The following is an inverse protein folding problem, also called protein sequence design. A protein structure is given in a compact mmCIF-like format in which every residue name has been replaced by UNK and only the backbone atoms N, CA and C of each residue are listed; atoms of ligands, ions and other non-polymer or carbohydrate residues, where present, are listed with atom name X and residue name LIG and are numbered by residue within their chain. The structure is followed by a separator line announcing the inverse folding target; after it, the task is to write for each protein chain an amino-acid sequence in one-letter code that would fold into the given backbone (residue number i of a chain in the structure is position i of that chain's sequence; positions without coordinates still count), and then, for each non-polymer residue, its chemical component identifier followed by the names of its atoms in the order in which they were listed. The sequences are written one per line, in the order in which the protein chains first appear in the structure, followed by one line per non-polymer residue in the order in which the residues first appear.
data_IF_294125082284
#
_entry.id   IF_294125082284
#
_cell.length_a   1.000
_cell.length_b   1.000
_cell.length_c   1.000
_cell.angle_alpha   90.00
_cell.angle_beta   90.00
_cell.angle_gamma   90.00
#
_symmetry.space_group_name_H-M   'P 1'
#
loop_
_entity.id
_entity.type
_entity.pdbx_description
1 polymer ?
#
# COMPACT_ATOMS: atom_id res chain seq x y z
N UNK A 1 23.65 -8.22 -21.00
CA UNK A 1 22.86 -7.56 -20.65
C UNK A 1 21.18 -7.55 -21.39
N UNK A 2 20.70 -8.19 -20.01
CA UNK A 2 19.32 -8.20 -20.46
C UNK A 2 18.05 -7.28 -19.41
N UNK A 3 18.84 -6.04 -19.86
CA UNK A 3 18.04 -4.98 -19.06
C UNK A 3 16.33 -5.16 -19.39
N UNK A 4 15.96 -5.46 -17.97
CA UNK A 4 14.68 -6.24 -17.68
C UNK A 4 13.42 -4.98 -18.18
N UNK A 5 12.92 -5.49 -19.32
CA UNK A 5 12.27 -4.31 -20.41
C UNK A 5 10.55 -4.57 -19.85
N UNK A 6 10.51 -3.93 -19.00
CA UNK A 6 9.12 -3.83 -18.27
C UNK A 6 8.88 -2.46 -18.31
N UNK A 7 7.85 -2.41 -19.54
CA UNK A 7 7.86 -1.25 -20.24
C UNK A 7 6.88 -0.25 -19.23
N UNK A 8 7.34 0.74 -18.01
CA UNK A 8 6.86 1.20 -17.44
C UNK A 8 6.39 2.84 -17.71
N UNK A 9 4.73 2.30 -17.50
CA UNK A 9 3.07 3.19 -18.35
C UNK A 9 2.11 3.15 -17.24
N UNK A 10 1.27 4.56 -17.07
CA UNK A 10 0.40 3.97 -16.69
C UNK A 10 -0.74 3.43 -17.58
N UNK A 11 -1.85 3.15 -16.85
CA UNK A 11 -2.73 2.82 -17.64
C UNK A 11 -4.50 3.34 -16.96
N UNK A 12 -5.32 3.85 -17.64
CA UNK A 12 -6.45 4.87 -17.18
C UNK A 12 -7.29 3.70 -17.30
N UNK A 13 -8.22 3.79 -16.34
CA UNK A 13 -9.21 3.02 -16.03
C UNK A 13 -10.69 3.89 -16.82
N UNK A 14 -11.04 3.51 -18.11
CA UNK A 14 -12.20 4.63 -18.17
C UNK A 14 -13.56 4.57 -17.63
N UNK A 15 -13.84 3.19 -16.77
CA UNK A 15 -15.33 3.41 -15.83
C UNK A 15 -15.19 4.29 -15.07
N UNK A 16 -13.95 4.34 -14.51
CA UNK A 16 -13.12 5.11 -13.29
C UNK A 16 -13.15 6.75 -13.97
N UNK A 17 -12.83 6.94 -14.60
CA UNK A 17 -12.64 8.46 -14.93
C UNK A 17 -13.40 9.45 -15.45
N UNK A 18 -14.07 9.92 -14.50
CA UNK A 18 -14.77 11.33 -14.75
C UNK A 18 -14.63 12.45 -15.71
N UNK A 19 -13.35 12.59 -16.29
CA UNK A 19 -12.93 13.03 -17.22
C UNK A 19 -12.38 14.51 -16.12
N UNK A 20 -11.82 14.48 -15.18
CA UNK A 20 -12.06 15.53 -14.14
C UNK A 20 -12.68 16.53 -14.41
N UNK A 21 -13.83 16.83 -15.05
CA UNK A 21 -14.73 17.60 -15.63
C UNK A 21 -15.56 18.51 -14.43
N UNK A 22 -15.40 18.52 -13.64
CA UNK A 22 -15.85 19.33 -12.13
C UNK A 22 -14.17 20.19 -11.65
N UNK A 23 -13.13 19.88 -12.52
CA UNK A 23 -11.93 20.83 -12.32
C UNK A 23 -10.98 21.02 -13.69
N UNK A 24 -10.56 22.43 -13.35
CA UNK A 24 -10.87 23.50 -14.75
C UNK A 24 -9.81 22.44 -15.58
N UNK A 25 -8.68 21.77 -14.96
CA UNK A 25 -7.76 20.82 -15.60
C UNK A 25 -7.64 19.41 -15.24
N UNK A 26 -7.33 19.00 -15.92
CA UNK A 26 -7.35 17.13 -15.25
C UNK A 26 -6.05 17.31 -14.28
N UNK A 27 -6.16 17.23 -13.30
CA UNK A 27 -5.04 16.50 -12.81
C UNK A 27 -3.84 15.61 -12.59
N UNK A 28 -4.26 14.65 -13.53
CA UNK A 28 -3.23 13.95 -14.41
C UNK A 28 -2.11 14.92 -14.99
N UNK A 29 -3.15 15.56 -16.28
CA UNK A 29 -2.20 16.59 -17.08
C UNK A 29 -1.50 17.76 -16.08
N UNK A 30 -1.60 18.63 -14.97
CA UNK A 30 -1.25 19.30 -14.59
C UNK A 30 -0.01 18.61 -13.84
N UNK A 31 -0.17 17.22 -13.21
CA UNK A 31 1.26 17.44 -12.52
C UNK A 31 1.97 16.40 -13.30
N UNK A 32 1.93 15.46 -15.08
CA UNK A 32 2.64 15.08 -15.43
C UNK A 32 3.02 16.52 -16.67
N UNK A 33 4.20 17.05 -16.39
CA UNK A 33 4.89 17.53 -17.23
C UNK A 33 5.53 16.66 -18.35
N UNK A 34 5.28 15.74 -19.08
CA UNK A 34 5.92 15.14 -19.93
C UNK A 34 4.81 14.74 -20.71
N UNK A 35 3.97 15.34 -20.75
CA UNK A 35 2.69 15.06 -21.71
C UNK A 35 2.40 13.41 -21.94
N UNK A 36 2.47 12.47 -20.96
CA UNK A 36 2.29 11.18 -21.12
C UNK A 36 0.26 11.04 -21.54
N UNK A 37 -0.28 12.02 -20.89
CA UNK A 37 -2.10 11.73 -20.60
C UNK A 37 -2.75 13.18 -21.64
N UNK A 38 -3.42 12.93 -22.23
CA UNK A 38 -4.41 13.63 -23.31
C UNK A 38 -5.76 13.49 -22.84
N UNK A 39 -6.77 14.36 -23.26
CA UNK A 39 -8.10 14.38 -22.65
C UNK A 39 -8.83 13.97 -24.36
N UNK A 40 -9.96 13.05 -24.34
CA UNK A 40 -10.25 12.55 -25.66
C UNK A 40 -12.37 12.08 -25.06
N UNK A 41 -12.42 12.82 -25.94
CA UNK A 41 -13.82 12.90 -25.26
C UNK A 41 -14.44 12.92 -23.79
N UNK A 42 -13.68 14.17 -23.15
CA UNK A 42 -13.73 14.23 -21.84
C UNK A 42 -13.51 13.02 -20.75
N UNK A 43 -12.65 11.94 -21.69
CA UNK A 43 -11.73 11.05 -20.48
C UNK A 43 -10.32 11.29 -20.81
N UNK A 44 -9.70 11.28 -19.53
CA UNK A 44 -8.13 11.04 -19.56
C UNK A 44 -7.60 9.80 -20.71
N UNK A 45 -6.77 9.75 -21.16
CA UNK A 45 -6.59 8.74 -21.88
C UNK A 45 -4.17 8.79 -22.07
N UNK A 46 -3.98 7.61 -22.20
CA UNK A 46 -2.13 8.02 -22.46
C UNK A 46 -2.10 8.10 -23.45
N UNK A 47 -1.58 9.30 -23.92
CA UNK A 47 -1.14 9.49 -25.78
C UNK A 47 0.02 9.05 -25.68
N UNK A 48 0.93 9.25 -24.49
CA UNK A 48 2.38 8.88 -24.88
C UNK A 48 3.36 8.48 -23.63
N UNK A 49 2.84 6.70 -23.91
CA UNK A 49 3.36 6.29 -22.39
C UNK A 49 5.00 5.80 -22.97
N UNK A 50 5.64 6.27 -23.32
CA UNK A 50 7.02 5.94 -23.84
C UNK A 50 7.15 7.52 -22.81
N UNK A 51 6.87 8.63 -22.96
CA UNK A 51 6.97 9.74 -22.44
C UNK A 51 7.11 9.39 -20.35
N UNK A 52 6.51 8.21 -20.29
CA UNK A 52 6.42 7.99 -18.89
C UNK A 52 8.01 7.59 -18.15
N UNK A 53 8.44 8.25 -17.02
CA UNK A 53 9.86 8.24 -16.40
C UNK A 53 9.36 6.61 -15.93
N UNK A 54 10.87 5.77 -16.16
CA UNK A 54 10.52 4.73 -15.62
C UNK A 54 10.49 4.72 -13.69
N UNK A 55 9.26 3.48 -12.84
CA UNK A 55 9.43 4.47 -11.36
C UNK A 55 8.15 5.90 -11.06
N UNK A 56 8.54 6.53 -12.11
CA UNK A 56 7.06 7.36 -11.74
C UNK A 56 5.97 7.47 -11.97
N UNK A 57 5.35 7.01 -10.22
CA UNK A 57 4.21 7.09 -10.38
C UNK A 57 3.39 7.98 -9.16
N UNK A 58 4.14 9.51 -9.08
CA UNK A 58 3.29 10.31 -8.48
C UNK A 58 2.00 11.32 -9.07
N UNK A 59 1.49 10.23 -9.76
CA UNK A 59 0.24 11.01 -10.73
C UNK A 59 -0.91 9.92 -10.23
N UNK A 60 -0.39 8.67 -9.90
CA UNK A 60 -1.23 7.98 -9.10
C UNK A 60 -2.78 8.75 -8.07
N UNK A 61 -1.83 8.27 -7.10
CA UNK A 61 -2.54 9.18 -5.92
C UNK A 61 -3.12 10.63 -6.13
N UNK A 62 -2.77 10.90 -6.97
CA UNK A 62 -3.38 12.62 -7.38
C UNK A 62 -4.62 12.42 -7.85
N UNK A 63 -4.86 11.60 -8.46
CA UNK A 63 -6.17 11.26 -8.94
C UNK A 63 -7.17 11.09 -8.07
N UNK A 64 -8.51 11.82 -7.99
CA UNK A 64 -9.04 12.06 -6.45
C UNK A 64 -9.95 10.22 -7.01
N UNK A 65 -10.48 9.68 -8.33
CA UNK A 65 -10.94 8.85 -8.65
C UNK A 65 -10.61 7.44 -8.70
N UNK A 66 -8.85 7.64 -8.22
CA UNK A 66 -7.67 6.18 -8.32
C UNK A 66 -8.18 5.50 -9.87
N UNK A 67 -8.01 6.40 -10.98
CA UNK A 67 -8.83 5.86 -12.24
C UNK A 67 -7.22 5.28 -13.13
N UNK A 68 -6.14 5.59 -12.36
CA UNK A 68 -4.63 5.31 -12.80
C UNK A 68 -4.01 4.46 -11.98
N UNK A 69 -3.43 3.26 -13.14
CA UNK A 69 -3.07 2.36 -12.22
C UNK A 69 -1.31 2.16 -13.32
N UNK A 70 -0.33 1.70 -12.04
CA UNK A 70 0.87 1.17 -12.92
C UNK A 70 0.87 0.06 -12.95
N UNK A 71 2.02 -0.45 -13.49
CA UNK A 71 2.77 -2.09 -13.31
C UNK A 71 3.56 -2.48 -12.46
N UNK A 72 2.75 -3.00 -11.98
CA UNK A 72 3.35 -3.39 -10.71
C UNK A 72 4.35 -4.69 -10.48
N UNK A 73 5.87 -3.71 -10.81
CA UNK A 73 7.05 -4.46 -11.04
C UNK A 73 7.27 -5.09 -9.95
N UNK A 74 6.57 -6.10 -9.60
CA UNK A 74 6.74 -7.29 -8.37
C UNK A 74 7.79 -6.85 -7.50
N UNK A 75 7.33 -6.17 -5.93
CA UNK A 75 7.19 -6.57 -4.62
C UNK A 75 6.33 -5.55 -3.59
N UNK A 76 5.10 -5.61 -4.41
CA UNK A 76 4.65 -5.13 -3.32
C UNK A 76 4.15 -6.14 -2.17
N UNK A 77 4.54 -6.63 -1.29
CA UNK A 77 4.78 -7.49 -0.44
C UNK A 77 3.15 -6.79 0.67
N UNK A 78 2.26 -7.70 -0.36
CA UNK A 78 1.10 -7.64 0.75
C UNK A 78 0.18 -8.82 1.10
N UNK A 79 1.05 -9.79 1.05
CA UNK A 79 0.73 -11.36 2.01
C UNK A 79 2.07 -11.58 2.48
N UNK A 80 2.88 -10.85 3.57
CA UNK A 80 3.41 -11.54 4.46
C UNK A 80 3.55 -10.45 5.64
N UNK A 81 3.04 -10.34 6.55
CA UNK A 81 3.46 -10.17 8.11
C UNK A 81 4.17 -11.76 8.11
N UNK A 82 5.71 -11.63 7.99
CA UNK A 82 6.62 -12.47 8.47
C UNK A 82 7.72 -11.71 9.46
N UNK A 83 6.81 -11.18 10.16
CA UNK A 83 7.26 -11.69 11.93
C UNK A 83 8.83 -11.87 11.96
N UNK A 84 10.08 -11.53 11.60
CA UNK A 84 11.61 -11.27 11.41
C UNK A 84 11.65 -10.62 12.35
N UNK A 85 10.77 -9.45 12.97
CA UNK A 85 11.69 -8.52 14.14
C UNK A 85 10.70 -7.79 15.46
N UNK A 86 9.91 -9.00 15.73
CA UNK A 86 9.60 -8.80 17.51
C UNK A 86 10.10 -10.39 17.63
N UNK A 87 11.15 -9.92 18.64
CA UNK A 87 11.43 -11.57 19.12
C UNK A 87 10.42 -11.67 20.06
N UNK A 88 9.31 -11.61 20.23
CA UNK A 88 8.00 -11.95 20.78
C UNK A 88 7.59 -13.70 20.23
N UNK A 89 7.75 -14.28 21.45
CA UNK A 89 7.15 -16.11 21.37
C UNK A 89 6.10 -16.38 21.62
N UNK A 90 5.00 -16.85 21.10
CA UNK A 90 3.92 -17.07 21.27
C UNK A 90 3.97 -17.80 22.77
N UNK A 91 3.20 -17.93 23.34
CA UNK A 91 3.14 -18.23 24.84
C UNK A 91 1.55 -18.36 25.47
N UNK A 92 1.08 -19.93 25.56
CA UNK A 92 -0.24 -19.87 26.45
C UNK A 92 0.13 -19.39 27.90
N UNK A 93 -0.77 -18.75 28.54
CA UNK A 93 -1.28 -18.42 29.81
C UNK A 93 -1.33 -19.62 30.74
N UNK A 94 -0.62 -19.71 31.51
CA UNK A 94 -0.53 -21.05 32.76
C UNK A 94 -2.07 -20.70 33.76
N UNK A 95 -2.50 -19.67 33.86
CA UNK A 95 -3.47 -19.17 34.77
C UNK A 95 -4.79 -19.20 34.17
N UNK A 96 -5.06 -18.43 32.50
CA UNK A 96 -5.74 -18.84 32.27
C UNK A 96 -6.30 -18.95 30.72
N UNK A 97 -5.34 -19.68 29.72
CA UNK A 97 -5.00 -19.89 29.20
C UNK A 97 -5.02 -19.04 27.55
N UNK A 98 -5.15 -18.15 28.02
CA UNK A 98 -5.41 -17.36 26.60
C UNK A 98 -3.74 -16.91 26.07
N UNK A 99 -3.83 -17.20 24.70
CA UNK A 99 -2.69 -17.19 23.72
C UNK A 99 -2.37 -15.56 24.07
N UNK A 100 -0.70 -15.52 24.48
CA UNK A 100 -0.17 -13.87 23.97
C UNK A 100 1.09 -13.81 23.54
N UNK A 101 1.72 -12.86 23.26
CA UNK A 101 3.02 -12.18 22.72
C UNK A 101 3.52 -11.72 23.58
N UNK A 102 4.74 -12.12 23.69
CA UNK A 102 5.64 -11.89 25.19
C UNK A 102 7.06 -12.30 24.55
N UNK A 103 8.36 -10.98 24.37
CA UNK A 103 9.61 -11.04 25.07
C UNK A 103 10.08 -11.61 26.38
N UNK A 104 9.62 -12.07 27.38
CA UNK A 104 9.99 -12.16 28.74
C UNK A 104 9.57 -13.96 28.43
N UNK A 105 11.03 -14.80 29.53
CA UNK A 105 10.74 -16.22 30.18
C UNK A 105 9.56 -16.17 30.30
N UNK A 106 8.18 -15.21 31.26
CA UNK A 106 6.82 -15.72 31.67
C UNK A 106 6.23 -16.69 30.90
N UNK A 107 5.29 -17.42 31.75
CA UNK A 107 4.20 -18.19 30.83
C UNK A 107 2.69 -17.09 31.77
N UNK A 108 2.86 -16.67 32.38
CA UNK A 108 2.17 -15.46 32.91
C UNK A 108 1.28 -14.29 32.25
N UNK A 109 0.13 -14.08 31.85
CA UNK A 109 -0.01 -13.02 30.87
C UNK A 109 -0.31 -12.27 31.57
N UNK A 110 0.03 -10.63 31.26
CA UNK A 110 0.08 -9.14 31.52
C UNK A 110 -1.29 -9.29 33.08
N UNK A 111 -2.53 -9.88 32.56
CA UNK A 111 -3.86 -9.51 33.53
C UNK A 111 -3.83 -10.54 34.91
N UNK A 112 -3.17 -11.86 34.53
CA UNK A 112 -2.92 -12.57 35.93
C UNK A 112 -1.37 -12.09 36.49
N UNK A 113 -0.25 -11.69 35.54
CA UNK A 113 0.31 -11.32 36.74
C UNK A 113 0.12 -9.78 37.58
N UNK A 114 -0.97 -8.81 37.36
CA UNK A 114 -1.97 -8.15 38.21
C UNK A 114 -2.27 -8.60 39.26
N UNK A 115 -2.75 -9.60 38.93
CA UNK A 115 -3.40 -10.59 40.36
C UNK A 115 -2.77 -11.46 41.43
N UNK A 116 -1.82 -11.67 41.07
CA UNK A 116 -1.02 -11.96 42.50
C UNK A 116 -0.28 -11.30 43.17
N UNK A 117 -0.46 -9.65 43.40
CA UNK A 117 -0.09 -8.94 44.42
C UNK A 117 -1.35 -8.71 45.23
N UNK A 118 -2.59 -9.29 45.40
CA UNK A 118 -3.60 -8.84 45.97
C UNK A 118 -4.22 -9.81 46.78
N UNK A 119 -2.84 -11.33 47.16
CA UNK A 119 -3.83 -11.81 47.81
C UNK A 119 -2.45 -12.36 49.35
N UNK A 120 -2.48 -11.10 49.88
CA UNK A 120 -1.68 -11.07 50.71
C UNK A 120 -2.93 -10.20 52.36
N UNK A 121 -3.64 -10.69 52.62
CA UNK A 121 -4.74 -10.68 53.95
C UNK A 121 -4.76 -11.96 54.27
#
# INVERSE_FOLDING_TARGET
MAGSSTAWFPTIFLDRCDGCEKFREPRCLSYCPNGVFEIRGGKAVVANPMNCVNGCNACEPVCPRKAISFPNTGIRSRDRIDDWSLSLRKVSCAICGKEFWTNTDADTCFDCKGKSQQRGR
#
